data_IF_367249587829
#
_entry.id   IF_367249587829
#
_cell.length_a   1.000
_cell.length_b   1.000
_cell.length_c   1.000
_cell.angle_alpha   90.00
_cell.angle_beta   90.00
_cell.angle_gamma   90.00
#
_symmetry.space_group_name_H-M   'P 1'
#
loop_
_entity.id
_entity.type
_entity.pdbx_description
1 polymer ?
#
# COMPACT_ATOMS: atom_id res chain seq x y z
N UNK A 1 -8.20 4.95 -9.77
CA UNK A 1 -8.16 4.10 -8.71
C UNK A 1 -8.86 4.54 -7.58
N UNK A 2 -9.89 4.53 -6.90
CA UNK A 2 -10.34 5.14 -5.73
C UNK A 2 -10.27 4.55 -4.42
N UNK A 3 -8.93 5.21 -3.97
CA UNK A 3 -8.35 4.56 -2.59
C UNK A 3 -9.32 5.48 -1.15
N UNK A 4 -9.92 6.32 -1.19
CA UNK A 4 -10.47 6.53 -0.18
C UNK A 4 -11.63 5.28 0.10
N UNK A 5 -11.99 4.75 -0.22
CA UNK A 5 -12.86 3.52 0.17
C UNK A 5 -12.06 2.39 1.01
N UNK A 6 -10.71 2.23 0.94
CA UNK A 6 -10.02 1.43 1.89
C UNK A 6 -10.05 1.95 2.86
N UNK A 7 -10.02 3.05 3.73
CA UNK A 7 -9.59 3.69 4.86
C UNK A 7 -9.84 2.96 5.79
N UNK A 8 -9.66 2.50 6.76
CA UNK A 8 -10.14 2.01 8.57
C UNK A 8 -10.14 0.24 7.77
N UNK A 9 -9.65 -0.11 6.49
CA UNK A 9 -9.88 -1.43 6.02
C UNK A 9 -8.45 -2.47 5.86
N UNK A 10 -9.06 -3.66 6.27
CA UNK A 10 -7.48 -4.10 5.94
C UNK A 10 -7.44 -5.07 4.56
N UNK A 11 -6.49 -4.72 3.93
CA UNK A 11 -6.38 -4.88 2.44
C UNK A 11 -5.38 -6.11 2.06
N UNK A 12 -5.01 -6.78 1.03
CA UNK A 12 -4.65 -7.15 0.20
C UNK A 12 -3.61 -6.21 -0.66
N UNK A 13 -2.22 -6.18 -0.82
CA UNK A 13 -1.60 -5.12 -1.82
C UNK A 13 -0.66 -6.11 -2.53
N UNK A 14 -0.66 -6.38 -3.95
CA UNK A 14 0.31 -6.81 -5.11
C UNK A 14 0.45 -5.62 -5.95
N UNK A 15 1.96 -5.25 -5.59
CA UNK A 15 2.59 -4.30 -6.23
C UNK A 15 3.36 -5.39 -7.61
N UNK A 16 3.75 -4.29 -8.51
CA UNK A 16 4.40 -5.14 -10.12
C UNK A 16 5.56 -5.90 -10.30
N UNK A 17 6.52 -5.35 -9.21
CA UNK A 17 7.67 -6.14 -9.10
C UNK A 17 7.04 -7.32 -8.11
N UNK A 18 5.94 -7.98 -7.65
CA UNK A 18 5.61 -8.89 -7.32
C UNK A 18 5.26 -9.15 -5.79
N UNK A 19 5.96 -8.00 -5.29
CA UNK A 19 5.93 -7.59 -3.87
C UNK A 19 4.42 -7.74 -3.30
N UNK A 20 4.10 -8.90 -2.34
CA UNK A 20 2.82 -9.05 -2.04
C UNK A 20 2.81 -8.74 -0.52
N UNK A 21 1.54 -8.17 0.00
CA UNK A 21 1.83 -7.73 1.55
C UNK A 21 -0.14 -7.43 1.97
N UNK A 22 -0.50 -8.10 3.13
CA UNK A 22 -2.00 -7.67 3.53
C UNK A 22 -1.10 -6.18 4.83
N UNK A 23 -2.22 -4.97 4.75
CA UNK A 23 -2.27 -4.20 5.53
C UNK A 23 -3.41 -3.50 5.72
N UNK A 24 -3.60 -2.64 7.12
CA UNK A 24 -4.69 -1.81 7.55
C UNK A 24 -4.60 -0.35 6.67
N UNK A 25 -5.59 -0.02 5.95
CA UNK A 25 -5.63 1.77 5.32
C UNK A 25 -5.89 2.44 6.62
N UNK A 26 -5.03 3.59 6.53
CA UNK A 26 -5.07 4.26 8.22
C UNK A 26 -5.50 5.46 7.56
N UNK A 27 -5.04 6.62 6.93
CA UNK A 27 -4.81 7.96 6.63
C UNK A 27 -4.92 8.17 4.94
N UNK A 28 -6.38 8.60 4.35
CA UNK A 28 -6.52 9.36 2.93
C UNK A 28 -6.01 10.28 2.74
N UNK A 29 -5.34 10.52 1.90
CA UNK A 29 -4.64 12.63 1.68
C UNK A 29 -4.74 12.78 0.39
N UNK A 30 -5.47 13.43 0.20
CA UNK A 30 -5.58 14.44 -0.97
C UNK A 30 -4.22 15.49 -1.08
N UNK A 31 -3.36 15.27 -2.19
CA UNK A 31 -2.49 16.16 -1.80
C UNK A 31 -2.54 17.25 -3.63
N UNK A 32 -2.00 18.51 -3.51
CA UNK A 32 -1.38 19.56 -4.79
C UNK A 32 0.05 19.46 -4.65
N UNK A 33 0.53 19.34 -5.59
CA UNK A 33 2.05 19.47 -5.65
C UNK A 33 2.30 20.01 -6.92
N UNK A 34 2.85 21.23 -7.32
CA UNK A 34 2.66 21.79 -8.99
C UNK A 34 1.70 21.33 -9.94
N UNK A 35 0.82 21.57 -9.52
CA UNK A 35 -0.76 21.76 -10.56
C UNK A 35 -0.81 20.03 -10.43
N UNK A 36 -0.68 19.20 -10.10
CA UNK A 36 -0.92 17.73 -10.26
C UNK A 36 -1.59 17.05 -8.58
N UNK A 37 -3.00 17.19 -8.45
CA UNK A 37 -3.71 16.47 -7.59
C UNK A 37 -3.26 14.96 -7.54
N UNK A 38 -2.78 15.03 -6.49
CA UNK A 38 -2.01 13.38 -6.06
C UNK A 38 -3.39 12.92 -4.51
N UNK A 39 -3.82 11.60 -5.12
CA UNK A 39 -4.76 10.92 -3.96
C UNK A 39 -3.75 9.59 -3.60
N UNK A 40 -3.80 9.74 -1.98
CA UNK A 40 -2.79 8.29 -1.22
C UNK A 40 -3.41 7.89 -0.29
N UNK A 41 -3.17 7.36 -0.18
CA UNK A 41 -3.61 5.85 1.10
C UNK A 41 -2.01 5.21 2.05
N UNK A 42 -2.25 5.69 3.51
CA UNK A 42 -1.36 5.31 4.12
C UNK A 42 -1.88 3.97 4.42
N UNK A 43 -0.61 3.21 4.63
CA UNK A 43 -0.87 1.43 4.92
C UNK A 43 0.43 1.10 5.62
N UNK A 44 -0.40 0.59 7.06
CA UNK A 44 0.11 -0.36 8.05
C UNK A 44 0.32 -1.26 7.56
N UNK A 45 0.81 -1.78 7.31
CA UNK A 45 1.90 -3.54 6.58
C UNK A 45 1.65 -4.63 8.07
N UNK A 46 0.74 -5.79 7.88
CA UNK A 46 0.61 -6.50 9.20
C UNK A 46 1.13 -7.31 9.01
N UNK A 47 1.08 -7.83 7.77
CA UNK A 47 1.80 -9.58 7.21
C UNK A 47 2.45 -9.28 5.53
N UNK A 48 3.70 -9.78 5.51
CA UNK A 48 4.43 -10.17 4.06
C UNK A 48 4.39 -11.35 3.52
N UNK A 49 3.86 -11.49 2.27
CA UNK A 49 3.32 -12.99 1.81
C UNK A 49 4.86 -13.23 0.84
N UNK A 50 5.44 -14.01 1.20
CA UNK A 50 6.46 -14.72 0.50
C UNK A 50 5.90 -15.69 -0.65
N UNK A 51 6.05 -15.20 -2.15
CA UNK A 51 5.96 -16.52 -3.17
C UNK A 51 7.05 -16.97 -3.63
N UNK A 52 7.81 -17.27 -3.12
CA UNK A 52 9.39 -17.86 -3.19
C UNK A 52 10.63 -17.09 -4.46
N UNK A 53 9.73 -15.92 -4.71
CA UNK A 53 10.62 -15.11 -5.53
C UNK A 53 11.22 -14.18 -4.70
N UNK A 54 12.79 -13.53 -4.29
CA UNK A 54 13.43 -12.69 -3.54
C UNK A 54 12.58 -11.59 -3.82
N UNK A 55 12.18 -10.66 -3.34
CA UNK A 55 11.32 -9.24 -3.72
C UNK A 55 12.80 -9.01 -3.86
N UNK A 56 12.66 -7.54 -5.03
CA UNK A 56 13.80 -6.69 -4.90
C UNK A 56 14.33 -5.71 -4.07
N UNK A 57 13.38 -5.44 -3.27
CA UNK A 57 13.31 -5.05 -1.78
C UNK A 57 12.82 -5.72 -0.36
N UNK A 58 12.97 -5.43 0.49
CA UNK A 58 12.82 -6.77 1.66
C UNK A 58 11.44 -5.70 2.48
N UNK A 59 10.46 -6.33 2.57
CA UNK A 59 9.34 -5.47 3.08
C UNK A 59 9.00 -5.97 4.56
N UNK A 60 10.24 -6.82 5.06
CA UNK A 60 10.46 -7.01 6.52
C UNK A 60 10.57 -5.94 7.32
N UNK A 61 11.15 -5.09 7.34
CA UNK A 61 11.55 -3.87 7.74
C UNK A 61 10.28 -2.98 8.35
N UNK A 62 9.10 -3.48 7.45
CA UNK A 62 7.88 -2.76 8.11
C UNK A 62 6.81 -3.47 8.30
N UNK A 63 7.55 -4.90 8.88
CA UNK A 63 6.68 -5.71 10.01
C UNK A 63 6.75 -5.23 10.86
N UNK A 64 5.40 -4.66 12.11
CA UNK A 64 5.29 -4.06 13.50
C UNK A 64 5.58 -2.77 13.64
N UNK A 65 4.96 -2.17 12.42
CA UNK A 65 4.05 -1.09 12.73
C UNK A 65 4.98 0.34 13.12
N UNK A 66 5.93 0.82 12.27
CA UNK A 66 6.68 2.53 12.18
C UNK A 66 6.64 3.12 11.15
N UNK A 67 6.58 2.41 10.02
CA UNK A 67 6.71 3.03 8.52
C UNK A 67 5.37 2.90 7.98
N UNK A 68 5.32 3.83 7.93
CA UNK A 68 3.49 3.97 6.21
C UNK A 68 4.24 3.90 4.70
N UNK A 69 3.62 2.71 4.78
CA UNK A 69 3.28 2.66 2.83
C UNK A 69 2.32 3.57 2.07
N UNK A 70 2.97 4.54 1.89
CA UNK A 70 1.87 5.83 1.38
C UNK A 70 1.98 4.45 -0.65
N UNK A 71 0.29 4.35 -1.15
CA UNK A 71 0.13 4.10 -2.48
C UNK A 71 -0.77 5.36 -2.91
N UNK A 72 -0.36 5.35 -4.55
CA UNK A 72 -1.08 6.20 -4.98
C UNK A 72 -2.49 5.91 -6.13
N UNK A 73 -3.07 6.53 -6.56
CA UNK A 73 -4.29 6.41 -7.12
C UNK A 73 -3.60 6.42 -8.88
N UNK A 74 -2.52 6.51 -8.98
CA UNK A 74 -1.92 6.55 -10.59
C UNK A 74 -0.93 5.30 -10.42
N UNK A 75 -0.45 4.74 -9.13
CA UNK A 75 0.36 4.07 -9.39
C UNK A 75 0.14 2.70 -9.69
N UNK A 76 0.65 1.53 -10.81
CA UNK A 76 0.17 0.61 -10.55
C UNK A 76 0.26 -0.93 -9.92
N UNK A 77 -1.01 -0.93 -9.17
CA UNK A 77 -0.93 -1.47 -7.78
C UNK A 77 -2.44 -2.66 -8.07
N UNK A 78 -2.86 -3.82 -7.32
CA UNK A 78 -3.86 -4.52 -7.39
C UNK A 78 -4.18 -4.16 -5.89
N UNK A 79 -5.06 -4.16 -5.88
CA UNK A 79 -5.81 -4.35 -3.85
C UNK A 79 -7.04 -4.71 -4.10
N UNK A 80 -7.21 -5.66 -3.00
CA UNK A 80 -8.52 -6.70 -2.55
C UNK A 80 -8.39 -6.69 -1.44
N UNK A 81 -9.83 -6.43 -1.02
CA UNK A 81 -10.37 -5.83 0.41
C UNK A 81 -10.49 -7.64 1.12
N UNK A 82 -10.29 -8.05 2.13
CA UNK A 82 -10.33 -9.14 3.16
C UNK A 82 -11.06 -8.73 4.44
#
# INVERSE_FOLDING_TARGET
MNLSKYQDKKIRVKLTDGREFEALGTDYMIGDDFEEEYNSLSLEITKVIINGKVPKYNLQPYIDGKILYAIYENQNVIIEEI
#
